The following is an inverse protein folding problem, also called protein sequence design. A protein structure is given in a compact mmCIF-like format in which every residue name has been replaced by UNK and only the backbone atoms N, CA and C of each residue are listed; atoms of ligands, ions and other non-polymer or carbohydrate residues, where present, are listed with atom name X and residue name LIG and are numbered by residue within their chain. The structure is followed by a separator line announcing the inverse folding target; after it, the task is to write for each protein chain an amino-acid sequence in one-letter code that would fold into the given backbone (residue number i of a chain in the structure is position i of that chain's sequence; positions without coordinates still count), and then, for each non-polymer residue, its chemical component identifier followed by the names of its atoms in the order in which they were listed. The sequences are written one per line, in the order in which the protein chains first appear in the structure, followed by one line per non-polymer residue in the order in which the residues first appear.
data_IF_088607992529
#
_entry.id   IF_088607992529
#
_cell.length_a   1.000
_cell.length_b   1.000
_cell.length_c   1.000
_cell.angle_alpha   90.00
_cell.angle_beta   90.00
_cell.angle_gamma   90.00
#
_symmetry.space_group_name_H-M   'P 1'
#
loop_
_entity.id
_entity.type
_entity.pdbx_description
1 polymer ?
#
# COMPACT_ATOMS: atom_id res chain seq x y z
N UNK A 1 -5.52 -13.80 -3.87
CA UNK A 1 -4.48 -13.75 -3.36
C UNK A 1 -3.81 -15.12 -2.93
N UNK A 2 -2.67 -15.65 -2.97
CA UNK A 2 -2.07 -16.65 -3.32
C UNK A 2 -1.12 -17.09 -2.24
N UNK A 3 -0.21 -16.20 -2.13
CA UNK A 3 0.65 -15.93 -1.52
C UNK A 3 0.63 -16.16 0.30
N UNK A 4 -0.63 -15.37 0.50
CA UNK A 4 -0.67 -15.71 2.46
C UNK A 4 -0.72 -16.98 2.56
N UNK A 5 -1.86 -17.49 2.12
CA UNK A 5 -2.54 -19.26 2.80
C UNK A 5 -1.04 -19.82 2.15
N UNK A 6 -1.20 -19.70 1.46
CA UNK A 6 0.42 -20.82 0.78
C UNK A 6 1.71 -20.49 2.15
N UNK A 7 2.57 -19.47 2.40
CA UNK A 7 3.50 -19.31 3.10
C UNK A 7 2.63 -19.69 5.07
N UNK A 8 1.35 -18.92 5.36
CA UNK A 8 0.58 -19.43 6.52
C UNK A 8 0.85 -21.16 6.60
N UNK A 9 0.51 -21.78 5.94
CA UNK A 9 0.38 -23.01 5.50
C UNK A 9 1.79 -24.21 6.16
N UNK A 10 3.00 -23.28 5.77
CA UNK A 10 4.63 -23.64 6.10
C UNK A 10 5.19 -23.31 7.22
N UNK A 11 4.43 -22.47 8.10
CA UNK A 11 5.43 -22.21 8.95
C UNK A 11 4.47 -21.89 10.18
N UNK A 12 5.00 -22.26 11.34
CA UNK A 12 4.50 -22.13 12.61
C UNK A 12 4.52 -20.91 13.21
N UNK A 13 5.25 -19.94 12.97
CA UNK A 13 5.51 -18.72 13.77
C UNK A 13 4.55 -17.68 12.59
N UNK A 14 4.20 -16.53 14.05
CA UNK A 14 3.45 -15.56 13.48
C UNK A 14 3.20 -14.82 12.23
N UNK A 15 2.16 -14.70 11.05
CA UNK A 15 2.32 -14.11 9.57
C UNK A 15 1.49 -13.05 9.86
N UNK A 16 2.52 -12.15 9.22
CA UNK A 16 2.32 -10.89 8.87
C UNK A 16 1.57 -10.29 7.66
N UNK A 17 0.14 -9.98 7.39
CA UNK A 17 0.24 -9.87 5.58
C UNK A 17 0.06 -8.40 5.56
N UNK A 18 0.89 -8.13 4.35
CA UNK A 18 1.33 -6.87 3.71
C UNK A 18 1.70 -6.40 2.36
N UNK A 19 0.93 -5.93 2.12
CA UNK A 19 0.91 -5.22 0.13
C UNK A 19 -0.91 -5.57 0.05
N UNK A 20 -1.99 -4.44 -0.16
CA UNK A 20 -3.14 -4.31 -0.39
C UNK A 20 -4.13 -3.98 0.63
N UNK A 21 -3.60 -4.16 1.61
CA UNK A 21 -4.41 -3.88 2.74
C UNK A 21 -4.44 -2.57 3.38
N UNK A 22 -5.38 -2.18 4.18
CA UNK A 22 -6.01 -0.40 4.19
C UNK A 22 -7.04 -0.25 5.03
N UNK A 23 -7.82 -1.52 5.22
CA UNK A 23 -9.14 -1.27 6.19
C UNK A 23 -9.44 -2.47 6.86
N UNK A 24 -10.09 -2.70 7.84
CA UNK A 24 -10.79 -3.68 8.50
C UNK A 24 -11.38 -4.87 7.84
N UNK A 25 -12.13 -4.54 6.24
CA UNK A 25 -12.54 -5.61 5.14
C UNK A 25 -11.41 -6.61 4.90
N UNK A 26 -10.18 -5.69 4.66
CA UNK A 26 -8.98 -6.26 3.93
C UNK A 26 -8.17 -7.10 5.21
N UNK A 27 -7.96 -6.60 6.20
CA UNK A 27 -7.73 -7.26 7.71
C UNK A 27 -8.60 -8.22 7.66
N UNK A 28 -9.89 -8.50 8.04
CA UNK A 28 -10.44 -9.71 8.53
C UNK A 28 -10.12 -10.40 7.08
N UNK A 29 -10.35 -10.13 5.98
CA UNK A 29 -10.05 -11.06 4.84
C UNK A 29 -8.26 -11.70 5.02
N UNK A 30 -7.27 -11.09 5.18
CA UNK A 30 -5.79 -11.37 5.89
C UNK A 30 -5.98 -12.69 6.83
N UNK A 31 -7.14 -11.99 8.15
CA UNK A 31 -6.87 -13.17 8.97
C UNK A 31 -7.31 -14.59 8.64
N UNK A 32 -8.62 -14.50 7.83
CA UNK A 32 -9.15 -15.86 7.49
C UNK A 32 -8.16 -16.45 6.52
N UNK A 33 -6.74 -15.92 6.12
CA UNK A 33 -6.21 -16.19 4.80
C UNK A 33 -5.06 -16.54 5.76
N UNK A 34 -5.42 -17.14 7.29
CA UNK A 34 -3.92 -17.52 8.22
C UNK A 34 -2.68 -16.50 8.48
N UNK A 35 -3.40 -15.07 8.57
CA UNK A 35 -2.50 -14.30 9.14
C UNK A 35 -3.03 -13.78 10.13
N UNK A 36 -2.51 -12.94 11.25
CA UNK A 36 -2.60 -12.99 12.73
C UNK A 36 -2.88 -11.02 12.50
N UNK A 37 -1.66 -10.48 11.66
CA UNK A 37 -1.71 -9.39 12.00
C UNK A 37 -2.22 -8.65 10.14
N UNK A 38 -2.35 -7.46 10.35
CA UNK A 38 -1.99 -6.41 8.55
C UNK A 38 -0.64 -5.38 9.07
N UNK A 39 0.29 -5.44 7.86
CA UNK A 39 1.27 -4.13 7.73
C UNK A 39 0.63 -3.19 6.56
N UNK A 40 0.32 -1.99 6.81
CA UNK A 40 0.08 -0.74 5.83
C UNK A 40 1.16 0.17 5.59
N UNK A 41 1.15 0.17 4.14
CA UNK A 41 2.03 1.40 4.16
C UNK A 41 1.48 2.52 3.26
N UNK A 42 1.42 2.05 2.23
CA UNK A 42 0.34 3.55 1.26
C UNK A 42 -0.66 4.68 2.47
N UNK A 43 -1.20 3.57 2.97
CA UNK A 43 -2.53 4.19 4.06
C UNK A 43 -1.61 4.74 4.93
N UNK A 44 -0.73 4.43 5.71
CA UNK A 44 0.24 5.18 6.50
C UNK A 44 0.67 6.48 5.91
N UNK A 45 1.26 6.19 4.64
CA UNK A 45 1.44 7.63 3.91
C UNK A 45 0.64 8.73 3.89
N UNK A 46 -0.68 8.22 4.02
CA UNK A 46 -1.53 9.27 3.77
C UNK A 46 -2.52 9.07 5.07
N UNK A 47 -1.58 10.09 6.22
CA UNK A 47 -1.91 10.43 7.53
C UNK A 47 -1.39 11.73 8.09
N UNK A 48 -1.80 12.19 8.52
CA UNK A 48 -1.77 13.61 9.41
C UNK A 48 -0.65 13.90 9.40
N UNK A 49 0.21 12.44 10.34
CA UNK A 49 1.03 12.32 10.96
C UNK A 49 2.62 12.44 10.21
N UNK A 50 1.84 11.68 9.10
CA UNK A 50 3.19 11.12 8.10
C UNK A 50 3.94 12.92 8.02
N UNK A 51 4.98 12.57 7.76
CA UNK A 51 5.88 13.91 7.71
C UNK A 51 6.14 13.96 5.94
N UNK A 52 5.53 13.25 5.41
CA UNK A 52 5.91 13.68 3.54
C UNK A 52 4.72 15.05 3.06
N UNK A 53 5.07 15.39 2.22
CA UNK A 53 4.96 16.88 1.76
C UNK A 53 3.30 16.08 1.46
N UNK A 54 2.34 17.21 1.20
CA UNK A 54 1.39 17.04 1.17
C UNK A 54 0.53 16.91 -0.07
N UNK A 55 1.49 17.48 -1.61
CA UNK A 55 1.68 16.50 -2.31
C UNK A 55 1.09 15.50 -2.85
N UNK A 56 2.14 14.81 -1.94
CA UNK A 56 2.03 12.66 -1.97
C UNK A 56 0.67 12.63 -1.29
N UNK A 57 0.49 12.82 -0.16
CA UNK A 57 -0.70 12.30 0.41
C UNK A 57 -1.70 12.89 -0.51
N UNK A 58 -1.73 13.51 -0.99
CA UNK A 58 -2.64 13.92 -2.10
C UNK A 58 -3.13 13.50 -3.32
N UNK A 59 -1.62 12.96 -3.65
CA UNK A 59 -1.87 11.77 -5.26
C UNK A 59 -2.03 10.53 -4.27
N UNK A 60 -1.92 10.46 -3.52
CA UNK A 60 -2.48 9.24 -3.12
C UNK A 60 -4.35 8.80 -3.17
N UNK A 61 -4.57 9.79 -2.30
CA UNK A 61 -6.11 10.19 -2.41
C UNK A 61 -6.60 10.41 -3.41
N UNK A 62 -6.55 11.25 -4.98
CA UNK A 62 -6.54 11.51 -6.06
C UNK A 62 -6.39 10.01 -6.59
N UNK A 63 -5.35 8.91 -6.54
CA UNK A 63 -5.18 7.67 -7.11
C UNK A 63 -6.12 6.79 -7.59
N UNK A 64 -6.14 6.41 -8.77
CA UNK A 64 -7.19 4.89 -9.09
C UNK A 64 -6.47 3.73 -8.88
N UNK A 65 -7.14 2.95 -8.17
CA UNK A 65 -6.06 1.24 -8.45
C UNK A 65 -5.24 0.96 -9.79
N UNK A 66 -5.02 1.67 -10.78
CA UNK A 66 -4.21 1.49 -12.30
C UNK A 66 -3.27 2.78 -12.26
N UNK A 67 -3.44 3.32 -11.09
CA UNK A 67 -2.25 4.85 -11.20
C UNK A 67 -0.68 4.22 -10.83
N UNK A 68 -0.68 3.11 -10.73
CA UNK A 68 0.75 2.81 -10.70
C UNK A 68 1.27 2.08 -11.37
N UNK A 69 2.33 2.03 -11.98
CA UNK A 69 3.71 1.07 -12.78
C UNK A 69 4.10 0.69 -12.05
N UNK A 70 5.16 -0.92 -12.25
CA UNK A 70 6.08 -1.22 -11.86
C UNK A 70 7.22 -1.28 -12.84
N UNK A 71 7.84 -0.48 -12.10
CA UNK A 71 9.74 -0.47 -12.52
C UNK A 71 10.63 -1.76 -12.48
N UNK A 72 11.85 -1.86 -13.01
CA UNK A 72 12.77 -2.59 -12.81
C UNK A 72 12.24 -3.77 -12.97
N UNK A 73 11.19 -4.25 -13.99
CA UNK A 73 10.78 -5.50 -13.90
C UNK A 73 12.06 -6.63 -14.63
N UNK A 74 13.46 -5.91 -15.00
CA UNK A 74 14.18 -7.42 -15.45
C UNK A 74 15.42 -7.04 -14.54
N UNK A 75 15.51 -6.61 -13.75
CA UNK A 75 16.17 -6.34 -12.65
C UNK A 75 15.70 -6.00 -10.96
N UNK A 76 16.49 -6.63 -10.07
CA UNK A 76 15.92 -6.59 -8.93
C UNK A 76 16.90 -5.15 -7.77
N UNK A 77 15.90 -4.60 -6.75
CA UNK A 77 14.75 -4.82 -6.52
C UNK A 77 13.48 -4.03 -7.76
N UNK A 78 12.61 -5.01 -8.15
CA UNK A 78 11.32 -4.56 -8.80
C UNK A 78 10.71 -3.02 -7.89
N UNK A 79 10.62 -2.07 -8.60
CA UNK A 79 9.37 -1.38 -7.17
C UNK A 79 7.77 -0.82 -8.02
N UNK A 80 7.51 -0.86 -6.95
CA UNK A 80 5.93 -0.07 -7.07
C UNK A 80 5.87 1.30 -7.12
N UNK A 81 5.17 2.21 -7.95
CA UNK A 81 5.04 3.77 -7.76
C UNK A 81 3.77 4.31 -8.12
N UNK A 82 3.61 5.27 -7.57
CA UNK A 82 2.91 6.00 -8.11
C UNK A 82 2.76 6.63 -9.40
N UNK A 83 1.94 6.72 -10.60
CA UNK A 83 1.96 6.99 -11.99
C UNK A 83 2.54 9.07 -11.83
N UNK A 84 3.25 8.90 -12.52
CA UNK A 84 4.05 10.44 -12.51
C UNK A 84 4.65 10.63 -14.14
N UNK A 85 4.67 11.98 -14.89
CA UNK A 85 5.39 11.79 -15.93
C UNK A 85 6.71 11.09 -16.06
N UNK A 86 7.42 11.60 -15.09
CA UNK A 86 8.56 10.85 -14.73
C UNK A 86 8.61 8.85 -14.55
N UNK A 87 7.52 8.28 -14.00
CA UNK A 87 7.53 7.27 -13.50
C UNK A 87 6.95 6.22 -14.96
N UNK A 88 6.16 7.15 -15.18
CA UNK A 88 5.53 6.43 -16.87
C UNK A 88 6.51 6.52 -17.88
N UNK A 89 7.51 6.98 -17.63
CA UNK A 89 8.43 7.37 -19.10
C UNK A 89 9.90 5.68 -18.74
N UNK A 90 9.54 5.45 -17.51
CA UNK A 90 10.48 4.39 -16.69
C UNK A 90 9.37 2.87 -17.06
N UNK A 91 8.27 3.02 -17.42
CA UNK A 91 7.64 1.45 -17.33
C UNK A 91 8.17 0.80 -18.05
N UNK A 92 8.33 1.03 -19.03
CA UNK A 92 8.74 0.26 -20.33
C UNK A 92 10.17 -0.01 -20.53
N UNK A 93 11.11 0.92 -19.91
CA UNK A 93 12.47 0.85 -19.86
C UNK A 93 13.08 0.03 -18.97
N UNK A 94 14.16 -0.92 -20.10
CA UNK A 94 14.51 -2.38 -19.75
C UNK A 94 16.33 -1.94 -19.38
N UNK A 95 16.76 -1.09 -19.72
CA UNK A 95 18.30 -0.58 -19.93
C UNK A 95 18.91 0.09 -18.41
N UNK A 96 17.78 0.97 -18.26
CA UNK A 96 18.19 1.78 -16.94
C UNK A 96 17.79 1.04 -15.43
N UNK A 97 18.39 1.00 -14.54
CA UNK A 97 18.25 0.86 -13.36
C UNK A 97 17.34 1.93 -12.79
N UNK A 98 15.96 1.80 -12.35
CA UNK A 98 15.41 2.57 -12.11
C UNK A 98 15.31 2.91 -10.31
N UNK A 99 16.61 2.85 -10.09
CA UNK A 99 16.97 2.86 -8.80
C UNK A 99 17.43 4.33 -8.79
N UNK A 100 18.31 4.67 -10.10
CA UNK A 100 19.23 5.70 -10.36
C UNK A 100 18.41 7.23 -10.27
N UNK A 101 16.64 7.12 -10.08
CA UNK A 101 15.93 8.17 -10.15
C UNK A 101 15.59 8.07 -8.89
N UNK A 102 16.07 7.82 -7.80
CA UNK A 102 15.92 7.76 -5.79
C UNK A 102 16.62 9.13 -5.86
N UNK A 103 17.73 9.21 -6.52
CA UNK A 103 18.87 10.48 -6.16
C UNK A 103 18.00 12.11 -5.67
N UNK A 104 17.41 12.32 -5.74
CA UNK A 104 16.39 13.52 -5.61
C UNK A 104 15.13 13.50 -4.69
N UNK A 105 15.37 12.47 -3.90
CA UNK A 105 14.18 11.82 -2.91
C UNK A 105 13.67 13.16 -2.10
N UNK A 106 14.58 13.87 -1.40
CA UNK A 106 14.83 14.90 -0.63
C UNK A 106 13.27 16.15 -1.29
N UNK A 107 13.71 15.97 -2.25
CA UNK A 107 12.86 17.08 -3.22
C UNK A 107 11.05 16.64 -3.41
N UNK A 108 11.18 15.39 -3.31
CA UNK A 108 10.11 14.77 -3.54
C UNK A 108 9.24 14.58 -1.75
N UNK A 109 9.99 13.91 -1.34
CA UNK A 109 9.25 13.74 0.51
C UNK A 109 9.31 15.00 1.11
N UNK A 110 9.90 15.61 0.92
CA UNK A 110 9.79 17.41 1.66
C UNK A 110 9.46 18.20 0.81
N UNK A 111 10.22 18.57 -0.70
CA UNK A 111 9.41 19.81 -1.21
C UNK A 111 7.94 19.45 -2.27
N UNK A 112 7.39 18.68 -2.02
CA UNK A 112 6.38 17.95 -2.63
C UNK A 112 6.91 18.03 -4.90
N UNK A 113 7.68 18.02 -4.84
CA UNK A 113 8.19 17.70 -6.49
C UNK A 113 7.67 16.41 -6.67
N UNK A 114 6.89 15.67 -7.14
CA UNK A 114 6.30 14.43 -7.43
C UNK A 114 6.89 13.60 -8.91
N UNK A 115 7.66 14.51 -9.27
CA UNK A 115 8.25 14.20 -10.51
C UNK A 115 10.15 13.79 -9.96
N UNK A 116 9.89 14.64 -9.08
CA UNK A 116 11.52 14.75 -8.67
C UNK A 116 12.26 13.15 -8.28
N UNK A 117 11.45 12.46 -8.09
CA UNK A 117 11.85 10.99 -7.88
C UNK A 117 10.80 9.98 -7.74
N UNK A 118 10.89 8.86 -7.48
CA UNK A 118 10.22 7.87 -7.61
C UNK A 118 9.17 7.54 -5.97
N UNK A 119 8.20 8.20 -6.21
CA UNK A 119 6.92 8.12 -5.33
C UNK A 119 6.61 6.90 -5.13
N UNK A 120 7.03 5.67 -4.10
CA UNK A 120 6.59 4.48 -3.96
C UNK A 120 5.24 4.05 -3.40
N UNK A 121 5.01 3.68 -4.08
CA UNK A 121 3.08 3.65 -3.48
C UNK A 121 2.16 2.31 -4.31
N UNK A 122 1.47 1.54 -3.48
CA UNK A 122 0.72 0.26 -3.72
C UNK A 122 -0.75 0.86 -4.45
N UNK A 123 -0.98 -0.05 -5.27
CA UNK A 123 -2.36 -0.17 -5.76
C UNK A 123 -3.26 0.24 -5.01
N UNK A 124 -3.16 0.22 -4.10
CA UNK A 124 -4.03 0.26 -2.59
C UNK A 124 -4.78 1.69 -2.50
N UNK A 125 -3.68 2.51 -3.17
CA UNK A 125 -4.37 4.35 -3.26
C UNK A 125 -5.92 3.90 -3.60
N UNK A 126 -6.65 3.35 -4.79
CA UNK A 126 -7.49 3.53 -4.97
C UNK A 126 -8.90 3.26 -4.16
N UNK A 127 -8.16 3.04 -2.66
CA UNK A 127 -8.80 2.52 -1.92
C UNK A 127 -9.19 3.71 -0.49
N UNK A 128 -8.40 4.80 -1.01
CA UNK A 128 -8.05 5.49 -0.07
C UNK A 128 -8.62 7.07 -0.14
N UNK A 129 -9.06 7.67 0.29
CA UNK A 129 -10.13 8.34 -0.27
C UNK A 129 -10.14 9.64 0.86
N UNK A 130 -8.98 9.85 1.65
CA UNK A 130 -9.06 10.50 3.15
C UNK A 130 -7.45 10.84 3.48
N UNK A 131 -7.54 11.92 4.12
CA UNK A 131 -5.95 11.69 5.01
C UNK A 131 -6.28 12.02 6.49
N UNK A 132 -6.55 11.06 7.13
CA UNK A 132 -7.04 10.94 8.64
C UNK A 132 -5.68 10.72 9.44
N UNK A 133 -6.22 11.22 10.72
CA UNK A 133 -4.76 10.80 11.91
C UNK A 133 -4.97 9.21 11.96
N UNK A 134 -3.61 8.78 11.97
CA UNK A 134 -2.96 7.73 12.46
C UNK A 134 -4.03 6.74 13.43
N UNK A 135 -4.20 7.18 14.34
CA UNK A 135 -5.06 6.84 15.72
C UNK A 135 -6.34 6.55 15.16
N UNK A 136 -7.17 7.03 14.29
CA UNK A 136 -8.30 7.06 13.40
C UNK A 136 -8.44 5.63 12.49
N UNK A 137 -7.21 5.68 11.66
CA UNK A 137 -6.84 4.40 10.92
C UNK A 137 -6.72 3.29 11.43
N UNK A 138 -5.80 3.53 12.68
CA UNK A 138 -6.13 1.78 13.22
C UNK A 138 -7.72 1.92 13.94
N UNK A 139 -7.85 2.64 14.35
CA UNK A 139 -9.27 2.03 15.42
C UNK A 139 -10.50 1.84 14.56
N UNK A 140 -10.13 2.37 13.07
CA UNK A 140 -11.71 2.40 12.07
C UNK A 140 -11.01 0.61 11.50
N UNK A 141 -9.87 0.55 10.64
CA UNK A 141 -9.84 -0.85 10.74
C UNK A 141 -9.93 -1.97 12.07
N UNK A 142 -9.59 -1.47 13.10
CA UNK A 142 -9.96 -2.43 13.95
C UNK A 142 -11.35 -2.56 14.29
N UNK A 143 -11.94 -1.69 14.60
CA UNK A 143 -13.67 -2.04 14.68
C UNK A 143 -14.01 -2.59 13.85
N UNK A 144 -13.94 -2.20 12.50
CA UNK A 144 -14.46 -2.58 10.79
C UNK A 144 -13.99 -4.60 10.65
N UNK A 145 -12.81 -4.77 11.67
CA UNK A 145 -12.42 -6.21 10.95
C UNK A 145 -13.53 -6.69 11.82
N UNK A 146 -13.62 -6.63 13.25
CA UNK A 146 -14.12 -7.07 14.46
C UNK A 146 -15.93 -7.48 13.93
N UNK A 147 -16.64 -6.37 13.16
CA UNK A 147 -17.94 -6.03 12.81
C UNK A 147 -18.07 -6.99 10.99
N UNK A 148 -16.67 -7.09 10.49
CA UNK A 148 -16.69 -7.94 8.84
C UNK A 148 -16.92 -9.52 9.78
N UNK A 149 -16.20 -10.44 10.64
CA UNK A 149 -16.24 -11.32 10.98
C UNK A 149 -17.54 -11.88 12.29
N UNK A 150 -17.55 -10.78 12.78
CA UNK A 150 -18.96 -11.07 13.35
C UNK A 150 -20.68 -11.42 12.45
N UNK A 151 -20.46 -10.37 11.42
CA UNK A 151 -21.43 -10.48 9.96
C UNK A 151 -21.51 -11.94 9.05
N UNK A 152 -20.09 -12.25 9.08
CA UNK A 152 -19.57 -13.31 8.30
C UNK A 152 -20.16 -14.88 8.84
N UNK A 153 -19.83 -14.95 10.17
CA UNK A 153 -20.00 -15.84 11.44
C UNK A 153 -21.42 -16.17 11.36
N UNK A 154 -22.17 -14.61 11.63
CA UNK A 154 -23.82 -15.04 12.09
C UNK A 154 -24.45 -15.48 10.11
N UNK A 155 -24.01 -14.72 9.32
CA UNK A 155 -23.97 -15.20 7.69
C UNK A 155 -24.32 -16.74 7.36
N UNK A 156 -23.01 -17.60 7.94
CA UNK A 156 -22.67 -18.82 6.87
C UNK A 156 -22.01 -19.61 7.87
N UNK A 157 -22.10 -19.36 9.24
CA UNK A 157 -22.04 -20.39 10.34
C UNK A 157 -23.11 -20.75 11.33
N UNK A 158 -24.85 -21.08 10.97
CA UNK A 158 -25.45 -21.03 11.43
C UNK A 158 -25.96 -22.60 10.95
#
# INVERSE_FOLDING_TARGET
MVLLPLVASKVEVPVIAAGGFVDGRTMAAALALGAEAIQMGTRMVATVESPIHENWKQAIVDASETDTVLLNRHAAPSLRVLRTDRSNALEFDTSTNAMEHMARHTELYFGGDMDAALALGGAVAGRIESIEPVADVIKNCSNECLEVLRNLGSTYVK
#
